data_IF_505328601095
#
_entry.id   IF_505328601095
#
_cell.length_a   1.000
_cell.length_b   1.000
_cell.length_c   1.000
_cell.angle_alpha   90.00
_cell.angle_beta   90.00
_cell.angle_gamma   90.00
#
_symmetry.space_group_name_H-M   'P 1'
#
loop_
_entity.id
_entity.type
_entity.pdbx_description
1 polymer ?
#
# COMPACT_ATOMS: atom_id res chain seq x y z
N UNK A 1 -8.21 15.01 -0.59
CA UNK A 1 -7.22 14.54 -1.37
C UNK A 1 -8.17 13.73 -2.46
N UNK A 2 -7.73 13.54 -3.38
CA UNK A 2 -8.05 13.18 -4.56
C UNK A 2 -7.25 11.88 -4.98
N UNK A 3 -7.48 11.30 -5.82
CA UNK A 3 -6.83 9.80 -6.03
C UNK A 3 -5.89 9.34 -6.51
N UNK A 4 -5.24 10.55 -7.22
CA UNK A 4 -3.74 10.74 -8.06
C UNK A 4 -3.06 11.43 -6.44
N UNK A 5 -3.30 11.93 -5.58
CA UNK A 5 -1.97 11.88 -4.04
C UNK A 5 -2.25 10.44 -3.46
N UNK A 6 -3.20 9.77 -3.20
CA UNK A 6 -3.59 9.05 -2.43
C UNK A 6 -2.21 8.38 -3.60
N UNK A 7 -2.33 7.82 -4.94
CA UNK A 7 -1.37 6.81 -5.45
C UNK A 7 0.28 7.74 -4.94
N UNK A 8 0.11 8.89 -5.35
CA UNK A 8 1.84 9.59 -5.24
C UNK A 8 1.90 9.10 -3.99
N UNK A 9 1.37 9.63 -3.23
CA UNK A 9 2.19 9.10 -1.86
C UNK A 9 2.13 7.24 -1.49
N UNK A 10 1.55 6.71 -1.95
CA UNK A 10 1.94 5.27 -2.54
C UNK A 10 2.39 4.91 -2.90
N UNK A 11 3.00 5.21 -4.07
CA UNK A 11 4.32 4.89 -4.77
C UNK A 11 5.46 5.92 -3.78
N UNK A 12 5.29 6.65 -3.17
CA UNK A 12 7.05 7.13 -1.94
C UNK A 12 6.49 5.76 -1.21
N UNK A 13 5.90 5.51 -0.56
CA UNK A 13 5.37 4.47 0.46
C UNK A 13 5.91 3.45 -0.09
N UNK A 14 6.28 2.99 -1.22
CA UNK A 14 6.55 1.45 -2.05
C UNK A 14 8.06 1.77 -2.10
N UNK A 15 8.21 3.33 -2.78
CA UNK A 15 9.86 3.38 -2.88
C UNK A 15 10.36 3.71 -1.67
N UNK A 16 10.27 3.85 -0.64
CA UNK A 16 11.02 4.34 0.58
C UNK A 16 10.92 2.66 1.66
N UNK A 17 10.12 1.97 1.61
CA UNK A 17 10.08 0.63 2.22
C UNK A 17 9.37 -0.36 1.67
N UNK A 18 9.50 -0.54 0.40
CA UNK A 18 9.63 -1.84 -0.83
C UNK A 18 8.54 -2.70 -0.20
N UNK A 19 8.69 -3.82 0.11
CA UNK A 19 7.46 -5.03 0.23
C UNK A 19 7.19 -4.49 1.70
N UNK A 20 7.38 -3.76 2.74
CA UNK A 20 6.91 -3.31 4.01
C UNK A 20 6.05 -2.45 3.44
N UNK A 21 6.26 -1.62 2.67
CA UNK A 21 5.04 -0.05 2.26
C UNK A 21 4.04 -0.14 3.19
N UNK A 22 3.38 -1.54 2.89
CA UNK A 22 1.77 -1.66 3.28
C UNK A 22 1.83 -2.13 4.65
N UNK A 23 2.56 -3.06 5.12
CA UNK A 23 2.62 -3.18 6.37
C UNK A 23 2.88 -1.56 7.59
N UNK A 24 3.48 -0.79 6.85
CA UNK A 24 3.99 0.53 7.62
C UNK A 24 2.56 1.40 7.17
N UNK A 25 1.87 1.28 6.19
CA UNK A 25 0.31 1.92 5.73
C UNK A 25 -0.93 1.31 7.13
N UNK A 26 -0.05 0.22 7.25
CA UNK A 26 -1.78 -0.37 8.24
C UNK A 26 -0.60 -0.15 9.31
N UNK A 27 -0.14 0.10 9.96
CA UNK A 27 0.66 0.72 11.49
C UNK A 27 0.46 2.00 11.20
N UNK A 28 0.75 3.00 10.71
CA UNK A 28 -0.06 4.62 10.58
C UNK A 28 -1.68 4.43 10.67
N UNK A 29 -1.81 4.09 9.72
CA UNK A 29 -3.84 3.99 9.89
C UNK A 29 -4.11 3.28 11.67
N UNK A 30 -3.38 2.29 11.85
CA UNK A 30 -3.85 2.05 13.43
C UNK A 30 -3.51 3.18 14.51
N UNK A 31 -2.59 4.13 14.08
CA UNK A 31 -2.84 5.37 15.12
C UNK A 31 -4.13 6.07 15.38
N UNK A 32 -4.91 6.35 14.75
CA UNK A 32 -5.89 6.89 14.02
C UNK A 32 -7.27 6.25 14.63
N UNK A 33 -7.99 7.13 15.18
CA UNK A 33 -9.72 6.51 15.58
C UNK A 33 -10.10 5.80 14.31
N UNK A 34 -11.17 5.10 14.44
CA UNK A 34 -11.59 4.33 13.79
C UNK A 34 -13.03 5.10 12.84
N UNK A 35 -12.67 5.44 11.67
CA UNK A 35 -13.56 6.42 11.03
C UNK A 35 -13.20 8.09 10.76
N UNK A 36 -11.89 8.09 11.51
CA UNK A 36 -11.62 9.09 11.40
C UNK A 36 -10.82 9.53 10.14
N UNK A 37 -10.70 10.83 9.90
CA UNK A 37 -10.13 11.59 8.33
C UNK A 37 -8.64 10.38 7.93
N UNK A 38 -7.56 10.77 9.48
CA UNK A 38 -6.48 9.69 8.79
C UNK A 38 -7.03 8.77 9.15
N UNK A 39 -7.52 7.72 10.02
CA UNK A 39 -7.73 6.30 8.93
C UNK A 39 -8.45 6.11 8.19
N UNK A 40 -8.99 6.91 7.36
CA UNK A 40 -9.48 6.69 6.30
C UNK A 40 -8.84 6.83 4.70
N UNK A 41 -7.86 7.96 5.52
CA UNK A 41 -6.69 8.44 4.62
C UNK A 41 -5.55 6.85 4.57
N UNK A 42 -5.47 6.72 5.51
CA UNK A 42 -4.23 5.73 5.98
C UNK A 42 -4.58 3.91 5.16
N UNK A 43 -6.55 3.87 4.98
CA UNK A 43 -6.85 2.85 4.76
C UNK A 43 -7.10 2.99 2.90
N UNK A 44 -6.99 4.31 2.16
CA UNK A 44 -6.80 4.22 0.69
C UNK A 44 -5.41 3.97 0.56
N UNK A 45 -4.81 4.55 1.30
CA UNK A 45 -3.32 4.67 0.90
C UNK A 45 -2.92 2.75 0.98
N UNK A 46 -2.75 2.43 2.19
CA UNK A 46 -2.66 1.05 2.27
C UNK A 46 -3.19 -0.06 1.10
N UNK A 47 -4.25 0.47 0.63
CA UNK A 47 -5.28 -0.18 -0.35
C UNK A 47 -4.05 0.00 -1.53
N UNK A 48 -3.52 1.08 -1.72
CA UNK A 48 -3.32 1.79 -3.18
C UNK A 48 -1.85 1.40 -3.18
N UNK A 49 -0.48 1.36 -3.12
CA UNK A 49 0.40 0.00 -1.83
C UNK A 49 0.11 -1.30 -2.09
N UNK A 50 -0.81 -2.06 -1.50
CA UNK A 50 -1.60 -3.37 -2.19
C UNK A 50 -1.99 -3.20 -3.97
N UNK A 51 -2.00 -2.47 -4.72
CA UNK A 51 -2.13 -2.53 -5.92
C UNK A 51 -1.17 -2.40 -6.64
N UNK A 52 0.10 -1.39 -6.26
CA UNK A 52 0.92 -1.31 -6.60
C UNK A 52 1.70 -2.42 -6.55
N UNK A 53 2.51 -3.33 -5.48
CA UNK A 53 2.84 -4.41 -5.03
C UNK A 53 2.48 -5.50 -5.79
N UNK A 54 1.54 -5.77 -6.27
CA UNK A 54 0.54 -6.70 -7.19
C UNK A 54 1.24 -6.71 -8.38
N UNK A 55 1.21 -5.52 -9.35
CA UNK A 55 1.71 -5.28 -10.72
C UNK A 55 3.30 -5.11 -10.29
N UNK A 56 3.91 -4.97 -9.32
CA UNK A 56 5.21 -5.27 -9.29
C UNK A 56 6.25 -6.57 -9.48
N UNK A 57 4.83 -7.47 -8.96
CA UNK A 57 5.28 -9.35 -8.58
C UNK A 57 5.00 -9.29 -10.18
N UNK A 58 5.79 -10.26 -10.97
CA UNK A 58 6.06 -10.84 -11.97
C UNK A 58 4.61 -12.17 -12.02
N UNK A 59 4.65 -12.86 -12.85
CA UNK A 59 3.54 -13.77 -12.72
C UNK A 59 4.13 -15.15 -12.55
N UNK A 60 5.52 -15.05 -12.00
CA UNK A 60 6.28 -16.10 -11.91
C UNK A 60 6.05 -16.88 -10.24
N UNK A 61 4.95 -17.69 -10.14
CA UNK A 61 4.52 -18.23 -8.93
C UNK A 61 3.82 -20.23 -9.39
N UNK A 62 4.16 -20.06 -11.13
CA UNK A 62 3.80 -21.20 -11.95
C UNK A 62 4.98 -22.24 -12.70
N UNK A 63 5.85 -21.85 -12.55
CA UNK A 63 6.95 -23.25 -13.25
C UNK A 63 8.09 -23.26 -12.35
N UNK A 64 8.14 -24.21 -10.93
CA UNK A 64 9.06 -25.15 -10.86
C UNK A 64 8.36 -26.51 -10.49
N UNK A 65 7.85 -27.04 -10.97
CA UNK A 65 7.44 -28.30 -10.74
C UNK A 65 8.16 -29.30 -12.13
N UNK A 66 9.41 -30.13 -12.39
CA UNK A 66 9.43 -30.76 -12.83
C UNK A 66 10.30 -31.71 -11.98
#
# INVERSE_FOLDING_TARGET
>A
MTDQEVDELAAILVNEHGNAAREVAEERRSLHESGSDGFRLWTRIAAAVGRMLRLDQPANAHQHSR
#
